data_IF_982491407975
#
_entry.id   IF_982491407975
#
_cell.length_a   1.000
_cell.length_b   1.000
_cell.length_c   1.000
_cell.angle_alpha   90.00
_cell.angle_beta   90.00
_cell.angle_gamma   90.00
#
_symmetry.space_group_name_H-M   'P 1'
#
loop_
_entity.id
_entity.type
_entity.pdbx_description
1 polymer ?
#
# COMPACT_ATOMS: atom_id res chain seq x y z
N UNK A 1 2.53 -20.92 8.92
CA UNK A 1 2.75 -21.22 7.69
C UNK A 1 2.89 -22.31 7.33
N UNK A 2 2.02 -23.40 6.68
CA UNK A 2 2.40 -24.73 5.94
C UNK A 2 3.24 -24.66 4.88
N UNK A 3 4.30 -25.30 4.56
CA UNK A 3 4.73 -25.49 3.83
C UNK A 3 3.67 -27.00 2.78
N UNK A 4 3.98 -26.50 1.58
CA UNK A 4 2.82 -27.04 0.55
C UNK A 4 3.96 -28.36 0.44
N UNK A 5 3.72 -30.08 0.67
CA UNK A 5 4.58 -31.29 0.22
C UNK A 5 4.26 -31.66 -1.50
N UNK A 6 5.44 -31.19 -2.61
CA UNK A 6 5.15 -31.92 -3.60
C UNK A 6 5.40 -33.50 -3.66
N UNK A 7 4.75 -33.76 -5.03
CA UNK A 7 5.16 -35.27 -5.27
C UNK A 7 6.74 -36.05 -4.86
N UNK A 8 7.74 -35.04 -4.86
CA UNK A 8 8.87 -35.31 -4.47
C UNK A 8 9.62 -35.25 -3.38
N UNK A 9 8.41 -35.16 -2.51
CA UNK A 9 9.17 -34.75 -0.91
C UNK A 9 9.41 -33.66 -0.93
N UNK A 10 9.79 -32.48 -1.79
CA UNK A 10 10.02 -31.55 -1.77
C UNK A 10 9.21 -30.91 -0.85
N UNK A 11 9.56 -29.49 -0.36
CA UNK A 11 8.66 -28.98 0.59
C UNK A 11 8.68 -27.33 -0.48
N UNK A 12 7.63 -26.62 -0.65
CA UNK A 12 7.60 -25.17 -1.08
C UNK A 12 7.32 -23.98 -0.13
N UNK A 13 8.47 -23.42 0.11
CA UNK A 13 8.91 -22.08 1.28
C UNK A 13 8.52 -20.64 0.64
N UNK A 14 8.06 -19.21 0.85
CA UNK A 14 8.80 -18.13 0.54
C UNK A 14 9.37 -17.13 1.25
N UNK A 15 10.81 -17.34 1.43
CA UNK A 15 11.44 -16.86 2.12
C UNK A 15 11.78 -15.79 2.42
N UNK A 16 10.89 -14.90 1.09
CA UNK A 16 11.28 -13.35 1.30
C UNK A 16 9.83 -13.04 2.78
N UNK A 17 8.42 -13.83 2.26
CA UNK A 17 7.50 -13.37 3.23
C UNK A 17 7.88 -13.32 5.07
N UNK A 18 8.89 -14.16 5.57
CA UNK A 18 9.24 -14.25 6.56
C UNK A 18 9.91 -13.29 7.22
N UNK A 19 11.14 -12.61 6.65
CA UNK A 19 11.65 -11.73 6.99
C UNK A 19 10.89 -10.15 7.17
N UNK A 20 11.46 -9.81 8.44
CA UNK A 20 10.84 -8.64 9.22
C UNK A 20 10.83 -7.65 8.31
N UNK A 21 11.86 -7.15 7.31
CA UNK A 21 11.73 -6.20 6.94
C UNK A 21 10.60 -6.35 5.99
N UNK A 22 10.17 -7.46 5.12
CA UNK A 22 9.41 -7.67 4.43
C UNK A 22 7.63 -7.27 4.90
N UNK A 23 7.46 -7.93 6.30
CA UNK A 23 6.59 -7.94 7.30
C UNK A 23 6.61 -6.24 7.51
N UNK A 24 7.33 -5.50 7.57
CA UNK A 24 7.65 -4.06 8.42
C UNK A 24 6.77 -3.38 6.78
N UNK A 25 7.36 -3.48 5.67
CA UNK A 25 7.29 -3.13 4.40
C UNK A 25 5.26 -3.14 3.83
N UNK A 26 5.16 -4.41 4.17
CA UNK A 26 3.46 -5.12 3.95
C UNK A 26 3.00 -4.19 4.83
N UNK A 27 3.15 -3.77 6.28
CA UNK A 27 2.27 -3.13 6.75
C UNK A 27 1.99 -1.81 6.73
N UNK A 28 3.77 -1.24 6.36
CA UNK A 28 3.47 0.53 6.09
C UNK A 28 2.51 0.80 5.21
N UNK A 29 2.46 -0.38 3.85
CA UNK A 29 1.71 -0.22 2.60
C UNK A 29 0.28 -0.14 2.81
N UNK A 30 -0.13 -1.30 3.78
CA UNK A 30 -1.32 -1.61 4.24
C UNK A 30 -1.79 -0.27 5.05
N UNK A 31 -1.25 0.35 5.92
CA UNK A 31 -1.35 1.67 6.72
C UNK A 31 -1.31 2.22 6.31
N UNK A 32 -0.93 2.76 4.69
CA UNK A 32 -0.85 4.24 3.78
C UNK A 32 -2.08 3.87 3.35
N UNK A 33 -2.35 2.57 2.44
CA UNK A 33 -3.62 2.74 2.02
C UNK A 33 -4.42 2.92 2.77
N UNK A 34 -4.88 2.70 4.15
CA UNK A 34 -6.04 3.00 4.81
C UNK A 34 -6.33 4.13 4.92
N UNK A 35 -4.87 4.85 5.22
CA UNK A 35 -4.57 6.66 5.76
C UNK A 35 -5.26 7.07 4.41
N UNK A 36 -4.55 6.72 3.20
CA UNK A 36 -5.85 7.44 2.07
C UNK A 36 -6.85 7.53 1.74
N UNK A 37 -7.36 6.32 1.87
CA UNK A 37 -8.83 5.80 1.96
C UNK A 37 -9.77 6.88 3.56
N UNK A 38 -9.02 6.91 4.38
CA UNK A 38 -9.97 7.73 5.36
C UNK A 38 -9.43 9.48 4.54
N UNK A 39 -8.29 9.57 4.65
CA UNK A 39 -8.35 11.08 3.90
C UNK A 39 -9.38 11.33 3.23
N UNK A 40 -9.41 10.26 1.91
CA UNK A 40 -10.30 11.02 0.88
C UNK A 40 -12.30 10.69 1.40
N UNK A 41 -12.10 9.45 2.20
CA UNK A 41 -13.47 9.87 3.13
C UNK A 41 -13.68 10.76 4.05
N UNK A 42 -12.82 11.50 4.51
CA UNK A 42 -13.11 13.04 5.15
C UNK A 42 -13.47 14.13 4.67
N UNK A 43 -12.52 14.11 3.46
CA UNK A 43 -12.81 15.07 2.53
C UNK A 43 -13.82 14.78 2.22
N UNK A 44 -14.13 13.85 1.55
CA UNK A 44 -15.16 13.44 0.49
C UNK A 44 -16.85 14.27 1.61
N UNK A 45 -16.84 13.63 3.28
CA UNK A 45 -17.75 14.02 3.64
C UNK A 45 -18.05 15.16 4.54
N UNK A 46 -16.99 15.57 4.46
CA UNK A 46 -16.57 16.92 5.04
C UNK A 46 -17.21 18.37 3.93
N UNK A 47 -16.96 17.45 2.20
CA UNK A 47 -16.82 19.03 1.40
C UNK A 47 -18.19 18.62 0.67
N UNK A 48 -18.97 17.47 1.41
CA UNK A 48 -19.93 16.82 0.18
C UNK A 48 -20.56 17.88 -0.21
N UNK A 49 -21.35 18.66 0.02
CA UNK A 49 -22.40 20.38 -0.87
C UNK A 49 -21.52 21.11 -2.01
N UNK A 50 -20.25 20.77 -2.05
CA UNK A 50 -19.35 21.75 -2.39
C UNK A 50 -18.31 20.98 -3.86
N UNK A 51 -18.72 19.77 -3.89
CA UNK A 51 -17.64 18.42 -4.63
C UNK A 51 -18.49 18.14 -5.52
N UNK A 52 -20.12 18.75 -5.99
CA UNK A 52 -20.34 18.34 -7.70
C UNK A 52 -19.93 17.62 -8.24
N UNK A 53 -20.19 15.74 -7.59
CA UNK A 53 -20.21 14.72 -8.39
C UNK A 53 -19.17 14.16 -8.60
N UNK A 54 -17.91 14.75 -7.78
CA UNK A 54 -16.58 14.06 -7.48
C UNK A 54 -16.67 13.11 -6.18
N UNK A 55 -17.66 13.41 -5.89
CA UNK A 55 -17.69 12.24 -4.44
C UNK A 55 -18.17 11.12 -4.68
N UNK A 56 -18.84 10.55 -5.72
CA UNK A 56 -18.56 8.90 -6.11
C UNK A 56 -17.55 8.36 -6.78
N UNK A 57 -16.36 9.58 -6.96
CA UNK A 57 -14.98 9.09 -7.71
C UNK A 57 -14.52 9.41 -6.17
N UNK A 58 -14.27 9.79 -5.52
CA UNK A 58 -13.38 9.86 -4.06
C UNK A 58 -13.95 8.67 -3.01
N UNK A 59 -15.34 8.12 -3.49
CA UNK A 59 -15.79 7.38 -2.28
C UNK A 59 -15.55 6.15 -2.88
N UNK A 60 -15.34 5.46 -4.72
CA UNK A 60 -15.07 4.52 -5.08
C UNK A 60 -13.26 4.13 -5.32
N UNK A 61 -12.67 5.39 -5.07
CA UNK A 61 -11.20 5.68 -4.80
C UNK A 61 -10.58 4.78 -3.48
N UNK A 62 -11.35 5.27 -2.46
CA UNK A 62 -11.38 4.91 -0.66
C UNK A 62 -11.80 3.59 -1.08
N UNK A 63 -12.83 2.92 -1.10
CA UNK A 63 -12.82 1.67 -1.46
C UNK A 63 -11.85 0.84 -2.15
N UNK A 64 -11.05 1.83 -3.60
CA UNK A 64 -10.35 0.46 -4.03
C UNK A 64 -8.84 0.38 -3.48
N UNK A 65 -8.80 1.52 -2.47
CA UNK A 65 -7.71 1.53 -1.01
C UNK A 65 -7.74 0.82 -0.38
N UNK A 66 -8.52 0.57 -0.26
CA UNK A 66 -9.28 -1.06 1.45
C UNK A 66 -9.09 -1.97 0.72
N UNK A 67 -9.44 -2.46 -0.47
CA UNK A 67 -9.38 -3.42 -1.52
C UNK A 67 -8.16 -3.66 -1.70
N UNK A 68 -7.33 -2.96 -1.93
CA UNK A 68 -5.69 -3.13 -1.96
C UNK A 68 -4.91 -3.40 -0.59
N UNK A 69 -5.72 -2.66 0.08
CA UNK A 69 -4.85 -3.02 1.53
C UNK A 69 -5.18 -4.40 1.85
N UNK A 70 -6.16 -4.72 2.07
CA UNK A 70 -7.18 -6.45 1.90
C UNK A 70 -5.63 -7.35 0.75
N UNK A 71 -5.93 -6.88 -0.30
CA UNK A 71 -4.88 -7.90 -1.54
C UNK A 71 -3.27 -7.76 -1.03
N UNK A 72 -3.09 -6.77 -0.36
CA UNK A 72 -1.55 -6.63 0.03
C UNK A 72 -1.30 -7.47 1.42
N UNK A 73 -2.48 -7.08 2.30
CA UNK A 73 -2.44 -8.39 3.83
C UNK A 73 -2.11 -9.75 3.09
N UNK A 74 -3.07 -9.66 1.83
CA UNK A 74 -3.08 -11.26 1.26
C UNK A 74 -1.16 -12.16 0.80
N UNK A 75 -0.75 -11.29 1.33
CA UNK A 75 1.01 -11.41 0.42
C UNK A 75 0.82 -10.96 -1.25
N UNK A 76 -0.40 -10.67 -1.84
CA UNK A 76 -0.56 -10.04 -3.45
C UNK A 76 0.33 -8.85 -3.67
N UNK A 77 1.46 -9.11 -4.85
CA UNK A 77 2.40 -8.13 -4.91
C UNK A 77 1.64 -7.33 -6.37
N UNK A 78 0.99 -8.02 -6.94
CA UNK A 78 0.16 -7.26 -8.24
C UNK A 78 -0.29 -5.83 -7.72
N UNK A 79 -0.93 -5.71 -6.60
CA UNK A 79 -1.08 -4.43 -6.67
C UNK A 79 -0.37 -3.28 -5.89
N UNK A 80 0.63 -3.60 -5.68
CA UNK A 80 2.02 -2.40 -5.22
C UNK A 80 2.02 -1.54 -6.66
N UNK A 81 2.50 -1.89 -7.30
CA UNK A 81 2.77 -0.89 -8.79
C UNK A 81 1.75 -0.29 -9.35
N UNK A 82 0.08 -1.48 -9.28
CA UNK A 82 -1.25 -0.38 -9.42
C UNK A 82 -1.43 0.78 -7.94
N UNK A 83 -1.58 0.38 -7.19
CA UNK A 83 -0.85 1.43 -6.11
C UNK A 83 -0.29 2.87 -6.33
N UNK A 84 0.74 2.29 -6.90
CA UNK A 84 2.00 3.74 -6.84
C UNK A 84 1.60 4.07 -8.15
N UNK A 85 1.15 3.81 -9.26
CA UNK A 85 0.49 4.39 -10.50
C UNK A 85 -1.16 5.31 -9.67
N UNK A 86 -2.03 4.67 -9.49
CA UNK A 86 -2.91 5.63 -9.11
C UNK A 86 -2.70 6.81 -7.83
N UNK A 87 -1.68 6.24 -6.80
CA UNK A 87 -1.07 7.26 -5.88
C UNK A 87 -0.42 8.56 -6.67
N UNK A 88 -0.12 8.46 -7.86
CA UNK A 88 0.50 9.28 -8.67
C UNK A 88 -0.36 10.20 -9.60
N UNK A 89 -1.55 9.91 -9.88
CA UNK A 89 -2.77 10.57 -10.00
C UNK A 89 -3.65 11.43 -8.98
N UNK A 90 -3.87 10.69 -8.24
CA UNK A 90 -4.59 11.15 -7.11
C UNK A 90 -3.44 12.32 -6.45
N UNK A 91 -2.71 12.04 -6.29
CA UNK A 91 -1.07 13.12 -5.59
C UNK A 91 -1.51 14.75 -6.41
N UNK A 92 -1.53 14.03 -7.61
CA UNK A 92 -1.64 15.09 -8.84
C UNK A 92 -2.96 15.75 -8.82
N UNK A 93 -3.86 15.37 -8.40
CA UNK A 93 -5.39 15.59 -8.49
C UNK A 93 -5.33 16.52 -7.00
N UNK A 94 -4.71 16.16 -6.00
CA UNK A 94 -5.01 16.72 -4.57
C UNK A 94 -3.87 18.12 -4.51
N UNK A 95 -2.71 17.88 -5.32
CA UNK A 95 -1.90 19.30 -5.22
C UNK A 95 -2.43 20.43 -6.20
N UNK A 96 -3.51 20.10 -7.32
CA UNK A 96 -4.24 21.12 -7.93
C UNK A 96 -5.62 21.72 -6.91
N UNK A 97 -6.53 20.53 -6.05
CA UNK A 97 -7.09 20.94 -5.48
C UNK A 97 -6.95 21.38 -4.04
N UNK A 98 -6.22 21.40 -3.73
CA UNK A 98 -5.98 21.60 -2.08
C UNK A 98 -5.43 23.49 -2.47
N UNK A 99 -5.49 23.75 -3.37
CA UNK A 99 -5.54 25.65 -2.70
C UNK A 99 -6.38 25.76 -3.58
N UNK A 100 -7.10 25.13 -4.11
CA UNK A 100 -8.81 25.89 -4.24
C UNK A 100 -9.86 25.87 -3.23
N UNK A 101 -9.48 25.03 -2.36
CA UNK A 101 -10.43 24.90 -0.54
C UNK A 101 -10.27 26.24 -0.09
N UNK A 102 -8.71 26.18 0.09
CA UNK A 102 -8.27 27.85 0.87
C UNK A 102 -9.32 28.91 0.20
N UNK A 103 -9.46 29.57 -1.28
CA UNK A 103 -10.20 29.84 -1.81
C UNK A 103 -11.60 30.21 -1.69
N UNK A 104 -12.14 29.23 -1.28
CA UNK A 104 -13.97 29.43 -0.79
C UNK A 104 -13.71 29.54 1.06
N UNK A 105 -12.27 30.20 1.71
CA UNK A 105 -12.88 30.36 3.51
C UNK A 105 -12.76 32.23 3.38
N UNK A 106 -14.07 32.72 2.45
CA UNK A 106 -14.45 33.42 2.14
C UNK A 106 -15.80 34.20 3.02
N UNK A 107 -15.98 35.22 3.51
CA UNK A 107 -17.18 35.67 4.01
C UNK A 107 -18.04 35.85 3.37
N UNK A 108 -19.20 34.52 3.07
CA UNK A 108 -20.31 35.25 2.20
C UNK A 108 -20.77 33.78 1.45
N UNK A 109 -19.65 32.72 1.31
CA UNK A 109 -19.78 31.02 1.27
C UNK A 109 -20.58 30.34 1.94
N UNK A 110 -21.65 29.78 1.44
CA UNK A 110 -21.89 28.37 2.09
C UNK A 110 -20.82 27.37 1.96
N UNK A 111 -21.17 27.30 3.55
CA UNK A 111 -19.98 26.44 4.42
C UNK A 111 -20.38 24.98 4.69
N UNK A 112 -19.09 24.31 3.50
CA UNK A 112 -19.01 22.79 3.81
C UNK A 112 -19.37 22.32 5.34
N UNK A 113 -19.86 21.24 5.11
CA UNK A 113 -20.01 20.13 6.61
C UNK A 113 -18.84 20.67 7.61
N UNK A 114 -17.47 20.69 6.80
CA UNK A 114 -16.14 20.89 7.59
C UNK A 114 -15.71 22.08 7.25
N UNK A 115 -14.68 23.20 8.00
CA UNK A 115 -14.08 24.46 7.87
C UNK A 115 -13.13 24.33 6.18
N UNK A 116 -13.63 25.08 5.34
CA UNK A 116 -12.68 24.95 3.56
C UNK A 116 -11.45 25.32 3.89
N UNK A 117 -10.93 25.81 5.19
CA UNK A 117 -9.31 25.89 5.48
C UNK A 117 -8.56 24.21 6.04
N UNK A 118 -9.60 23.77 6.41
CA UNK A 118 -9.27 22.60 7.03
C UNK A 118 -9.37 21.47 5.83
N UNK A 119 -10.41 21.46 5.02
CA UNK A 119 -10.34 20.41 3.92
C UNK A 119 -9.17 20.47 2.94
N UNK A 120 -8.91 21.90 2.90
CA UNK A 120 -7.72 22.45 2.27
C UNK A 120 -6.58 22.19 2.74
N UNK A 121 -6.04 22.05 3.97
CA UNK A 121 -5.17 21.61 4.39
C UNK A 121 -5.15 19.55 3.92
N UNK A 122 -6.34 19.04 4.70
CA UNK A 122 -6.58 17.48 4.60
C UNK A 122 -6.38 17.30 2.96
N UNK A 123 -6.79 18.00 2.18
CA UNK A 123 -6.31 17.78 0.72
C UNK A 123 -4.62 17.51 0.45
N UNK A 124 -3.91 19.09 1.05
CA UNK A 124 -2.65 19.00 1.07
C UNK A 124 -1.57 17.92 1.94
N UNK A 125 -2.09 17.23 2.98
CA UNK A 125 -2.03 15.74 3.86
C UNK A 125 -1.67 15.09 2.54
N UNK A 126 -3.04 14.72 1.81
CA UNK A 126 -2.73 13.61 0.80
C UNK A 126 -1.40 13.43 -0.11
N UNK A 127 -1.07 14.84 -0.73
CA UNK A 127 0.26 14.78 -1.43
C UNK A 127 1.55 14.07 -0.76
N UNK A 128 2.02 14.32 0.90
CA UNK A 128 3.06 13.63 1.27
C UNK A 128 2.50 11.85 1.48
N UNK A 129 1.29 12.23 1.91
CA UNK A 129 0.60 10.17 1.90
C UNK A 129 1.12 9.86 0.94
N UNK A 130 0.12 10.04 -0.17
CA UNK A 130 0.49 9.57 -1.72
C UNK A 130 2.02 9.30 -2.27
N UNK A 131 3.03 10.14 -1.77
CA UNK A 131 4.48 10.14 -1.83
C UNK A 131 4.86 9.02 -1.25
N UNK A 132 4.56 8.67 -0.17
CA UNK A 132 5.40 7.80 0.81
C UNK A 132 4.78 6.37 0.45
N UNK A 133 3.52 6.23 -0.19
CA UNK A 133 2.83 5.45 -0.40
C UNK A 133 3.52 4.84 -1.86
N UNK A 134 3.89 5.55 -3.09
CA UNK A 134 4.54 5.04 -4.03
C UNK A 134 6.17 4.80 -3.60
N UNK A 135 6.92 5.30 -2.74
CA UNK A 135 8.22 4.66 -1.75
C UNK A 135 8.07 3.40 -1.18
N UNK A 136 7.09 3.79 -0.70
CA UNK A 136 6.96 1.98 -0.33
C UNK A 136 6.69 0.74 -1.03
N UNK A 137 5.31 0.83 -1.58
CA UNK A 137 4.58 0.13 -3.03
C UNK A 137 5.79 -0.41 -3.81
N UNK A 138 7.18 0.65 -4.37
CA UNK A 138 7.73 0.19 -5.16
C UNK A 138 9.12 -0.60 -4.18
N UNK A 139 9.14 -0.08 -2.91
CA UNK A 139 10.35 -1.04 -1.90
C UNK A 139 9.71 -2.08 -2.22
N UNK A 140 8.35 -2.46 -1.43
CA UNK A 140 7.70 -3.98 -1.30
C UNK A 140 8.00 -4.57 -2.38
N UNK A 141 7.81 -3.90 -3.82
CA UNK A 141 7.76 -4.66 -5.30
C UNK A 141 8.81 -5.51 -5.50
N UNK A 142 10.22 -4.80 -5.23
CA UNK A 142 10.99 -5.10 -4.84
C UNK A 142 12.06 -6.19 -4.56
N UNK A 143 11.16 -6.23 -3.50
CA UNK A 143 11.08 -7.70 -2.27
C UNK A 143 10.80 -8.96 -2.78
N UNK A 144 9.72 -8.76 -4.27
CA UNK A 144 10.08 -10.43 -4.84
C UNK A 144 9.31 -11.71 -3.83
N UNK A 145 8.40 -10.83 -3.37
CA UNK A 145 6.99 -11.78 -2.57
C UNK A 145 6.67 -12.88 -3.38
N UNK A 146 7.06 -13.00 -4.44
CA UNK A 146 6.74 -13.95 -5.41
C UNK A 146 7.51 -15.03 -5.28
N UNK A 147 8.43 -15.37 -5.06
CA UNK A 147 9.52 -16.18 -5.30
C UNK A 147 9.42 -17.44 -4.43
N UNK A 148 9.13 -18.28 -4.70
CA UNK A 148 8.96 -19.48 -4.44
C UNK A 148 10.11 -20.81 -4.51
N UNK A 149 10.72 -21.25 -3.31
CA UNK A 149 11.58 -22.13 -3.78
C UNK A 149 11.00 -23.71 -3.18
N UNK A 150 11.89 -24.74 -3.61
CA UNK A 150 11.84 -25.97 -3.21
C UNK A 150 12.73 -26.37 -2.28
N UNK A 151 12.09 -26.97 -1.43
CA UNK A 151 13.79 -27.47 -0.30
C UNK A 151 13.49 -28.79 0.18
N UNK A 152 14.54 -29.41 0.46
CA UNK A 152 13.83 -30.87 1.17
C UNK A 152 13.64 -31.08 2.68
N UNK A 153 13.02 -32.28 3.02
CA UNK A 153 12.22 -32.26 3.90
C UNK A 153 13.41 -31.84 5.44
N UNK A 154 14.64 -32.26 5.19
CA UNK A 154 15.54 -32.04 6.53
C UNK A 154 16.06 -30.56 6.41
N UNK A 155 15.96 -29.90 5.31
CA UNK A 155 16.35 -28.53 5.42
C UNK A 155 14.63 -27.56 6.34
N UNK A 156 14.10 -28.35 5.68
CA UNK A 156 12.49 -27.66 6.17
C UNK A 156 12.12 -27.74 7.68
N UNK A 157 12.69 -28.86 7.98
CA UNK A 157 12.75 -29.27 9.86
C UNK A 157 14.03 -28.63 10.53
N UNK A 158 14.90 -28.60 9.91
CA UNK A 158 16.29 -28.07 10.85
C UNK A 158 16.30 -26.24 10.84
N UNK A 159 15.03 -25.79 9.94
CA UNK A 159 14.65 -24.11 9.45
C UNK A 159 15.92 -23.42 9.20
N UNK A 160 16.93 -24.12 9.33
CA UNK A 160 18.16 -23.51 8.19
C UNK A 160 18.16 -22.49 7.20
N UNK A 161 17.27 -23.04 6.31
CA UNK A 161 16.84 -22.21 5.41
C UNK A 161 16.33 -20.55 5.63
N UNK A 162 15.77 -20.16 6.80
CA UNK A 162 15.64 -19.16 7.22
C UNK A 162 17.00 -18.48 7.18
N UNK A 163 17.89 -18.89 7.71
CA UNK A 163 19.21 -18.20 7.15
C UNK A 163 19.66 -17.65 6.54
N UNK A 164 19.21 -18.25 5.17
CA UNK A 164 19.79 -18.07 4.00
C UNK A 164 19.28 -17.05 2.98
N UNK A 165 20.12 -16.71 2.22
CA UNK A 165 19.49 -15.71 1.29
C UNK A 165 18.82 -16.25 -0.05
N UNK A 166 18.26 -15.32 -0.87
CA UNK A 166 17.86 -15.75 -2.17
C UNK A 166 18.93 -15.16 -2.77
N UNK A 167 19.34 -16.29 -4.28
CA UNK A 167 20.11 -15.77 -4.91
C UNK A 167 19.10 -15.30 -6.08
N UNK A 168 20.17 -14.90 -7.32
CA UNK A 168 19.34 -13.85 -8.39
C UNK A 168 18.97 -15.41 -9.28
N UNK A 169 19.42 -16.63 -9.00
CA UNK A 169 19.16 -17.73 -9.47
C UNK A 169 17.89 -18.44 -8.87
N UNK A 170 17.27 -18.12 -8.07
CA UNK A 170 16.28 -18.38 -7.24
C UNK A 170 16.62 -19.97 -6.49
N UNK A 171 17.99 -20.07 -6.02
CA UNK A 171 18.23 -20.46 -4.60
C UNK A 171 18.85 -20.52 -3.14
N UNK A 172 18.72 -20.89 -2.77
CA UNK A 172 19.31 -20.41 -1.54
C UNK A 172 21.22 -20.52 -0.47
N UNK A 173 21.60 -19.85 -0.78
CA UNK A 173 22.78 -19.06 0.09
C UNK A 173 22.84 -19.14 1.27
N UNK A 174 23.93 -19.55 2.34
CA UNK A 174 24.31 -18.96 2.95
C UNK A 174 24.88 -17.38 2.97
N UNK A 175 24.08 -16.64 4.71
CA UNK A 175 24.10 -15.50 4.89
C UNK A 175 25.94 -15.15 4.82
N UNK A 176 26.46 -14.05 4.05
CA UNK A 176 27.68 -13.87 4.96
C UNK A 176 27.68 -13.28 6.34
N UNK A 177 28.71 -13.97 6.90
CA UNK A 177 28.73 -13.59 8.74
C UNK A 177 29.35 -11.98 8.25
#
# INVERSE_FOLDING_TARGET
MAGLQTESGTYIVHPNREKAISQATKATVMLLLIAVAVLFLIVTVGGWKSLEGVQIISIAYALICLLMAYYVARWNRGVLPVAAGLAIIFGIVAVIAGPQWFYRDHAGYHNPGLPPSLLGLLTLIIVPVEFLLIVFAMRGFNQKWNIEVEITRDEYESGDWRRRDLTGEGSLEPRPG
#
